data_IF_019565367919
#
_entry.id   IF_019565367919
#
_cell.length_a   1.000
_cell.length_b   1.000
_cell.length_c   1.000
_cell.angle_alpha   90.00
_cell.angle_beta   90.00
_cell.angle_gamma   90.00
#
_symmetry.space_group_name_H-M   'P 1'
#
loop_
_entity.id
_entity.type
_entity.pdbx_description
1 polymer ?
2 non-polymer ?
3 water ?
#
# COMPACT_ATOMS: atom_id res chain seq x y z
N UNK A 2 -7.84 37.59 6.80
CA UNK A 2 -6.65 37.10 7.51
C UNK A 2 -5.41 37.89 7.14
N UNK A 3 -4.46 37.95 8.05
CA UNK A 3 -3.21 38.65 7.82
C UNK A 3 -2.24 37.89 6.90
N UNK A 4 -1.82 38.54 5.85
CA UNK A 4 -0.94 37.89 4.88
C UNK A 4 0.40 37.49 5.50
N UNK A 5 0.82 36.26 5.24
CA UNK A 5 2.08 35.75 5.77
C UNK A 5 3.21 35.88 4.77
N UNK A 6 2.86 35.91 3.49
CA UNK A 6 3.85 35.98 2.43
C UNK A 6 4.53 34.64 2.20
N UNK A 7 3.88 33.58 2.64
CA UNK A 7 4.39 32.22 2.47
C UNK A 7 3.41 31.38 1.65
N UNK A 8 3.87 30.89 0.50
CA UNK A 8 3.02 30.11 -0.39
C UNK A 8 3.66 28.77 -0.76
N UNK A 9 3.21 27.70 -0.11
CA UNK A 9 3.67 26.36 -0.43
C UNK A 9 2.93 25.79 -1.62
N UNK A 10 3.42 24.69 -2.17
CA UNK A 10 2.72 23.96 -3.22
C UNK A 10 2.50 22.52 -2.77
N UNK A 11 1.28 22.03 -2.96
CA UNK A 11 0.96 20.67 -2.52
C UNK A 11 -0.07 19.99 -3.42
N UNK A 12 0.31 18.85 -3.98
CA UNK A 12 -0.62 18.00 -4.73
C UNK A 12 -0.78 16.66 -4.02
N UNK A 13 -2.00 16.15 -4.01
CA UNK A 13 -2.29 14.86 -3.40
C UNK A 13 -2.89 13.91 -4.42
N UNK A 14 -2.25 12.75 -4.59
CA UNK A 14 -2.68 11.78 -5.59
C UNK A 14 -3.15 10.47 -4.96
N UNK A 15 -4.35 10.04 -5.37
CA UNK A 15 -4.85 8.73 -4.97
C UNK A 15 -4.62 7.75 -6.12
N UNK A 16 -3.61 6.90 -5.95
CA UNK A 16 -3.06 6.10 -7.04
C UNK A 16 -4.05 5.13 -7.67
N UNK A 17 -4.57 4.21 -6.87
CA UNK A 17 -5.46 3.17 -7.38
C UNK A 17 -6.81 3.72 -7.82
N UNK A 18 -7.18 4.89 -7.29
CA UNK A 18 -8.42 5.53 -7.68
C UNK A 18 -8.21 6.42 -8.90
N UNK A 19 -6.94 6.60 -9.27
CA UNK A 19 -6.55 7.44 -10.40
C UNK A 19 -7.16 8.85 -10.31
N UNK A 20 -6.98 9.48 -9.15
CA UNK A 20 -7.54 10.81 -8.92
C UNK A 20 -6.45 11.80 -8.48
N UNK A 21 -6.43 12.98 -9.10
CA UNK A 21 -5.48 14.02 -8.74
C UNK A 21 -6.15 15.16 -8.00
N UNK A 22 -5.89 15.25 -6.70
CA UNK A 22 -6.34 16.40 -5.92
C UNK A 22 -5.22 17.43 -5.90
N UNK A 23 -5.33 18.42 -6.78
CA UNK A 23 -4.21 19.34 -7.01
C UNK A 23 -4.38 20.68 -6.32
N UNK A 24 -3.24 21.31 -6.02
CA UNK A 24 -3.20 22.63 -5.38
C UNK A 24 -3.97 22.64 -4.06
N UNK A 25 -3.68 21.65 -3.23
CA UNK A 25 -4.32 21.53 -1.92
C UNK A 25 -3.82 22.60 -0.96
N UNK A 26 -2.61 23.09 -1.22
CA UNK A 26 -1.98 24.11 -0.39
C UNK A 26 -2.81 25.39 -0.21
N UNK A 27 -2.66 26.01 0.96
CA UNK A 27 -3.22 27.34 1.19
C UNK A 27 -2.55 28.31 0.23
N UNK A 28 -3.30 29.25 -0.33
CA UNK A 28 -2.68 30.21 -1.23
C UNK A 28 -1.92 31.27 -0.44
N UNK A 29 -2.03 31.20 0.88
CA UNK A 29 -1.19 31.99 1.78
C UNK A 29 -1.23 31.43 3.20
N UNK A 30 -0.06 31.12 3.74
CA UNK A 30 0.06 30.63 5.09
C UNK A 30 1.05 29.49 5.22
N UNK A 31 1.85 29.52 6.29
CA UNK A 31 2.82 28.45 6.54
C UNK A 31 2.14 27.24 7.17
N UNK A 32 1.29 26.58 6.38
CA UNK A 32 0.56 25.42 6.85
C UNK A 32 -0.02 24.67 5.66
N UNK A 33 -0.20 23.37 5.81
CA UNK A 33 -0.78 22.54 4.78
C UNK A 33 -1.52 21.35 5.36
N UNK A 34 -2.48 20.85 4.62
CA UNK A 34 -3.30 19.73 5.06
C UNK A 34 -4.65 19.75 4.38
N UNK A 35 -5.43 18.69 4.61
CA UNK A 35 -6.76 18.58 4.03
C UNK A 35 -7.57 17.48 4.69
N UNK A 36 -8.86 17.45 4.38
CA UNK A 36 -9.75 16.41 4.87
C UNK A 36 -10.35 15.63 3.71
N UNK A 37 -10.23 14.31 3.75
CA UNK A 37 -10.71 13.47 2.67
C UNK A 37 -11.66 12.40 3.18
N UNK A 38 -12.95 12.60 2.90
CA UNK A 38 -13.95 11.60 3.22
C UNK A 38 -13.90 10.46 2.19
N UNK A 39 -13.38 9.32 2.62
CA UNK A 39 -13.27 8.16 1.75
C UNK A 39 -14.47 7.23 1.95
N UNK A 40 -15.21 6.99 0.87
CA UNK A 40 -16.36 6.10 0.94
C UNK A 40 -16.05 4.80 0.18
N UNK A 41 -16.25 3.67 0.84
CA UNK A 41 -16.03 2.37 0.22
C UNK A 41 -16.97 1.29 0.74
N UNK A 42 -17.33 0.36 -0.13
CA UNK A 42 -18.21 -0.74 0.24
C UNK A 42 -17.42 -2.03 0.41
N UNK A 43 -16.18 -2.02 -0.10
CA UNK A 43 -15.31 -3.20 -0.01
C UNK A 43 -14.04 -2.89 0.76
N UNK A 44 -13.33 -3.94 1.15
CA UNK A 44 -12.07 -3.81 1.89
C UNK A 44 -10.92 -3.60 0.91
N UNK A 45 -10.20 -2.49 1.05
CA UNK A 45 -9.14 -2.19 0.11
C UNK A 45 -8.00 -1.38 0.72
N UNK A 46 -6.89 -1.32 -0.01
CA UNK A 46 -5.77 -0.47 0.36
C UNK A 46 -5.82 0.82 -0.45
N UNK A 47 -5.74 1.95 0.24
CA UNK A 47 -5.75 3.24 -0.45
C UNK A 47 -4.36 3.90 -0.35
N UNK A 48 -3.77 4.15 -1.51
CA UNK A 48 -2.42 4.71 -1.57
C UNK A 48 -2.46 6.21 -1.82
N UNK A 49 -1.83 6.98 -0.93
CA UNK A 49 -1.71 8.43 -1.11
C UNK A 49 -0.27 8.80 -1.45
N UNK A 50 -0.10 9.58 -2.51
CA UNK A 50 1.20 10.19 -2.78
C UNK A 50 1.06 11.71 -2.70
N UNK A 51 1.78 12.31 -1.76
CA UNK A 51 1.75 13.75 -1.56
C UNK A 51 3.04 14.38 -2.05
N UNK A 52 2.93 15.29 -3.01
CA UNK A 52 4.10 15.99 -3.51
C UNK A 52 4.13 17.41 -2.95
N UNK A 53 5.00 17.63 -1.97
CA UNK A 53 5.09 18.91 -1.29
C UNK A 53 6.26 19.74 -1.80
N UNK A 54 6.00 21.01 -2.10
CA UNK A 54 7.05 21.93 -2.51
C UNK A 54 7.06 23.15 -1.61
N UNK A 55 7.79 23.04 -0.48
CA UNK A 55 7.87 24.11 0.51
C UNK A 55 8.42 25.42 -0.05
N UNK A 56 7.91 26.54 0.45
CA UNK A 56 8.42 27.85 0.08
C UNK A 56 9.68 28.13 0.87
N UNK A 57 10.78 27.51 0.45
CA UNK A 57 12.04 27.52 1.22
C UNK A 57 12.57 28.92 1.50
N UNK A 58 12.37 29.84 0.57
CA UNK A 58 12.89 31.20 0.72
C UNK A 58 12.24 31.97 1.86
N UNK A 59 11.06 31.51 2.29
CA UNK A 59 10.30 32.25 3.29
C UNK A 59 10.06 31.46 4.58
N UNK A 60 10.77 30.35 4.74
CA UNK A 60 10.67 29.55 5.95
C UNK A 60 12.06 29.18 6.48
N UNK A 61 12.14 28.91 7.77
CA UNK A 61 13.38 28.44 8.36
C UNK A 61 13.49 26.93 8.17
N UNK A 62 12.35 26.26 8.13
CA UNK A 62 12.27 24.82 7.93
C UNK A 62 10.84 24.42 7.59
N UNK A 63 10.70 23.31 6.87
CA UNK A 63 9.38 22.81 6.50
C UNK A 63 8.84 21.86 7.56
N UNK A 64 7.64 22.16 8.05
CA UNK A 64 6.98 21.32 9.05
C UNK A 64 6.72 19.93 8.47
N UNK A 65 6.57 18.92 9.34
CA UNK A 65 6.22 17.59 8.81
C UNK A 65 4.74 17.53 8.43
N UNK A 66 4.38 16.56 7.60
CA UNK A 66 2.97 16.29 7.34
C UNK A 66 2.52 15.12 8.20
N UNK A 67 1.45 15.33 8.97
CA UNK A 67 0.89 14.26 9.79
C UNK A 67 -0.47 13.85 9.26
N UNK A 68 -0.99 12.73 9.77
CA UNK A 68 -2.27 12.22 9.31
C UNK A 68 -2.98 11.39 10.37
N UNK A 69 -4.29 11.56 10.47
CA UNK A 69 -5.12 10.69 11.29
C UNK A 69 -6.24 10.08 10.46
N UNK A 70 -6.35 8.77 10.50
CA UNK A 70 -7.44 8.06 9.85
C UNK A 70 -8.46 7.62 10.91
N UNK A 71 -9.64 8.21 10.87
CA UNK A 71 -10.69 7.94 11.84
C UNK A 71 -10.20 8.14 13.28
N UNK A 72 -9.37 9.16 13.48
CA UNK A 72 -8.89 9.50 14.80
C UNK A 72 -7.53 8.91 15.15
N UNK A 73 -7.16 7.82 14.48
CA UNK A 73 -5.91 7.13 14.79
C UNK A 73 -4.73 7.68 14.00
N UNK A 74 -3.62 7.92 14.70
CA UNK A 74 -2.42 8.48 14.08
C UNK A 74 -1.82 7.53 13.06
N UNK A 75 -1.51 8.05 11.88
CA UNK A 75 -0.92 7.25 10.82
C UNK A 75 0.42 7.84 10.37
N UNK A 76 1.46 7.01 10.36
CA UNK A 76 2.78 7.42 9.92
C UNK A 76 2.76 7.86 8.46
N UNK A 77 3.35 9.02 8.19
CA UNK A 77 3.43 9.54 6.83
C UNK A 77 4.88 9.62 6.39
N UNK A 78 5.40 8.52 5.82
CA UNK A 78 6.81 8.43 5.42
C UNK A 78 7.18 9.43 4.34
N UNK A 79 8.25 10.19 4.58
CA UNK A 79 8.86 11.01 3.55
C UNK A 79 9.82 10.14 2.75
N UNK A 80 9.32 9.50 1.70
CA UNK A 80 10.06 8.44 1.03
C UNK A 80 11.06 8.93 -0.02
N UNK A 81 10.91 10.16 -0.51
CA UNK A 81 11.80 10.66 -1.55
C UNK A 81 11.94 12.18 -1.54
N UNK A 82 13.11 12.66 -1.97
CA UNK A 82 13.38 14.08 -2.07
C UNK A 82 13.94 14.45 -3.44
N UNK A 83 13.46 15.55 -4.01
CA UNK A 83 14.12 16.15 -5.16
C UNK A 83 14.80 17.41 -4.69
N UNK A 84 15.20 18.28 -5.62
CA UNK A 84 15.92 19.48 -5.25
C UNK A 84 14.97 20.52 -4.65
N UNK A 85 13.67 20.34 -4.94
CA UNK A 85 12.66 21.30 -4.52
C UNK A 85 11.45 20.64 -3.87
N UNK A 86 11.25 19.36 -4.17
CA UNK A 86 10.05 18.66 -3.72
C UNK A 86 10.31 17.63 -2.62
N UNK A 87 9.37 17.55 -1.70
CA UNK A 87 9.34 16.48 -0.70
C UNK A 87 8.22 15.52 -1.07
N UNK A 88 8.52 14.23 -1.16
CA UNK A 88 7.57 13.25 -1.63
C UNK A 88 7.15 12.26 -0.55
N UNK A 89 5.93 12.39 -0.06
CA UNK A 89 5.37 11.49 0.94
C UNK A 89 4.54 10.40 0.29
N UNK A 90 4.54 9.22 0.90
CA UNK A 90 3.68 8.12 0.45
C UNK A 90 3.12 7.37 1.65
N UNK A 91 1.80 7.28 1.72
CA UNK A 91 1.16 6.55 2.81
C UNK A 91 0.10 5.60 2.25
N UNK A 92 0.01 4.42 2.85
CA UNK A 92 -0.98 3.43 2.46
C UNK A 92 -1.81 3.04 3.66
N UNK A 93 -3.12 3.20 3.55
CA UNK A 93 -4.03 2.84 4.62
C UNK A 93 -4.90 1.66 4.21
N UNK A 94 -5.38 0.92 5.19
CA UNK A 94 -6.29 -0.19 4.94
C UNK A 94 -7.65 0.11 5.54
N UNK A 95 -8.69 0.11 4.70
CA UNK A 95 -10.04 0.41 5.16
C UNK A 95 -11.01 -0.72 4.84
N UNK A 96 -11.99 -0.89 5.71
CA UNK A 96 -13.01 -1.92 5.54
C UNK A 96 -14.37 -1.28 5.32
N UNK A 97 -14.48 -0.02 5.73
CA UNK A 97 -15.70 0.76 5.55
C UNK A 97 -15.35 2.22 5.29
N UNK A 98 -16.36 3.09 5.26
CA UNK A 98 -16.14 4.52 5.04
C UNK A 98 -15.20 5.08 6.09
N UNK A 99 -14.30 5.96 5.67
CA UNK A 99 -13.29 6.51 6.56
C UNK A 99 -12.99 7.97 6.26
N UNK A 100 -12.53 8.69 7.28
CA UNK A 100 -12.13 10.08 7.12
C UNK A 100 -10.63 10.21 7.32
N UNK A 101 -9.95 10.80 6.33
CA UNK A 101 -8.51 10.99 6.41
C UNK A 101 -8.17 12.47 6.57
N UNK A 102 -7.50 12.80 7.66
CA UNK A 102 -7.10 14.18 7.92
C UNK A 102 -5.60 14.38 7.85
N UNK A 103 -5.15 15.13 6.87
CA UNK A 103 -3.76 15.54 6.81
C UNK A 103 -3.60 16.91 7.44
N UNK A 104 -2.50 17.15 8.13
CA UNK A 104 -2.30 18.41 8.85
C UNK A 104 -0.84 18.67 9.21
N UNK A 105 -0.47 19.94 9.23
CA UNK A 105 0.85 20.37 9.67
C UNK A 105 0.75 21.04 11.03
N UNK A 106 -0.45 21.49 11.38
CA UNK A 106 -0.67 22.23 12.61
C UNK A 106 -1.93 21.76 13.34
N UNK A 107 -2.04 22.12 14.61
CA UNK A 107 -3.16 21.73 15.45
C UNK A 107 -4.14 22.90 15.63
N UNK A 108 -3.60 24.11 15.60
CA UNK A 108 -4.40 25.32 15.77
C UNK A 108 -5.50 25.43 14.72
N UNK A 109 -6.70 25.79 15.14
CA UNK A 109 -7.84 25.91 14.24
C UNK A 109 -7.67 27.01 13.24
N UNK A 110 -6.90 28.00 13.61
CA UNK A 110 -6.64 29.11 12.70
C UNK A 110 -6.07 28.60 11.37
N UNK A 111 -5.49 27.40 11.40
CA UNK A 111 -4.96 26.76 10.21
C UNK A 111 -5.87 25.63 9.71
N UNK A 112 -6.29 24.75 10.62
CA UNK A 112 -7.03 23.56 10.23
C UNK A 112 -8.41 23.88 9.67
N UNK A 113 -8.98 25.01 10.07
CA UNK A 113 -10.32 25.40 9.62
C UNK A 113 -10.33 25.85 8.17
N UNK A 114 -9.16 26.21 7.63
CA UNK A 114 -9.10 26.65 6.25
C UNK A 114 -8.44 25.59 5.35
N UNK A 115 -8.19 24.41 5.89
CA UNK A 115 -7.84 23.27 5.07
C UNK A 115 -9.02 22.93 4.18
N UNK A 116 -8.77 22.48 2.95
CA UNK A 116 -9.89 22.08 2.09
C UNK A 116 -10.42 20.70 2.49
N UNK A 117 -11.70 20.46 2.21
CA UNK A 117 -12.34 19.19 2.55
C UNK A 117 -12.92 18.53 1.32
N UNK A 118 -12.56 17.28 1.08
CA UNK A 118 -13.00 16.56 -0.10
C UNK A 118 -13.76 15.29 0.25
N UNK A 119 -14.54 14.79 -0.70
CA UNK A 119 -15.13 13.47 -0.60
C UNK A 119 -14.65 12.65 -1.77
N UNK A 120 -14.25 11.41 -1.51
CA UNK A 120 -13.84 10.52 -2.59
C UNK A 120 -14.49 9.14 -2.45
N UNK A 121 -15.32 8.79 -3.42
CA UNK A 121 -15.98 7.49 -3.44
C UNK A 121 -15.12 6.46 -4.16
N UNK A 122 -14.36 5.67 -3.42
CA UNK A 122 -13.38 4.77 -4.03
C UNK A 122 -13.99 3.68 -4.90
N UNK A 123 -15.32 3.57 -4.88
CA UNK A 123 -16.01 2.55 -5.66
C UNK A 123 -16.51 3.10 -6.99
N UNK A 124 -17.08 4.31 -6.96
CA UNK A 124 -17.54 4.97 -8.17
C UNK A 124 -16.45 5.86 -8.71
N UNK A 125 -15.44 6.12 -7.88
CA UNK A 125 -14.36 7.08 -8.15
C UNK A 125 -14.91 8.47 -8.50
N UNK A 126 -16.09 8.80 -7.98
CA UNK A 126 -16.62 10.14 -8.10
C UNK A 126 -16.23 10.96 -6.87
N UNK A 127 -16.12 12.27 -7.03
CA UNK A 127 -15.65 13.12 -5.96
C UNK A 127 -16.48 14.39 -5.80
N UNK A 128 -16.05 15.24 -4.87
CA UNK A 128 -16.75 16.49 -4.56
C UNK A 128 -15.88 17.35 -3.65
N UNK A 129 -15.74 18.62 -4.01
CA UNK A 129 -15.06 19.56 -3.14
C UNK A 129 -16.07 20.20 -2.21
N UNK A 130 -16.27 19.60 -1.03
CA UNK A 130 -17.19 20.15 -0.04
C UNK A 130 -16.77 21.57 0.35
N UNK A 131 -15.47 21.77 0.53
CA UNK A 131 -14.97 23.07 0.94
C UNK A 131 -13.57 23.32 0.38
N UNK A 132 -13.40 24.44 -0.31
CA UNK A 132 -12.11 24.77 -0.89
C UNK A 132 -11.19 25.39 0.15
N UNK A 133 -11.78 25.88 1.24
CA UNK A 133 -11.01 26.54 2.30
C UNK A 133 -10.25 27.73 1.76
N UNK A 134 -9.06 27.96 2.30
CA UNK A 134 -8.21 29.04 1.83
C UNK A 134 -7.29 28.54 0.72
N UNK A 135 -7.86 27.88 -0.27
CA UNK A 135 -7.10 27.33 -1.38
C UNK A 135 -7.76 27.57 -2.74
N UNK A 136 -7.05 27.21 -3.80
CA UNK A 136 -7.60 27.21 -5.15
C UNK A 136 -7.56 25.78 -5.69
N UNK A 137 -7.87 24.83 -4.83
CA UNK A 137 -7.77 23.42 -5.16
C UNK A 137 -8.78 22.99 -6.22
N UNK A 138 -8.39 22.00 -7.01
CA UNK A 138 -9.26 21.41 -8.01
C UNK A 138 -8.93 19.94 -8.16
N UNK A 139 -9.89 19.16 -8.65
CA UNK A 139 -9.68 17.72 -8.78
C UNK A 139 -9.74 17.25 -10.23
N UNK A 140 -8.66 16.64 -10.68
CA UNK A 140 -8.64 15.99 -11.99
C UNK A 140 -8.98 14.51 -11.84
N UNK A 141 -9.97 14.04 -12.62
CA UNK A 141 -10.39 12.63 -12.55
C UNK A 141 -9.39 11.69 -13.22
N UNK A 142 -8.11 12.01 -13.11
CA UNK A 142 -7.05 11.23 -13.73
C UNK A 142 -5.72 11.51 -13.06
N UNK A 143 -4.69 10.75 -13.43
CA UNK A 143 -3.33 11.04 -13.02
C UNK A 143 -2.43 11.03 -14.25
N UNK A 144 -1.99 12.22 -14.66
CA UNK A 144 -1.17 12.34 -15.87
C UNK A 144 0.19 11.68 -15.69
N UNK A 145 0.78 11.27 -16.80
CA UNK A 145 2.12 10.70 -16.80
C UNK A 145 3.14 11.74 -16.34
N UNK A 146 2.88 13.00 -16.63
CA UNK A 146 3.75 14.09 -16.22
C UNK A 146 3.81 14.21 -14.72
N UNK A 147 2.65 14.12 -14.06
CA UNK A 147 2.59 14.16 -12.61
C UNK A 147 3.26 12.93 -12.00
N UNK A 148 3.11 11.79 -12.66
CA UNK A 148 3.69 10.54 -12.17
C UNK A 148 5.20 10.60 -12.12
N UNK A 149 5.80 11.24 -13.12
CA UNK A 149 7.25 11.34 -13.19
C UNK A 149 7.82 12.31 -12.16
N UNK A 150 6.94 13.04 -11.48
CA UNK A 150 7.35 13.94 -10.41
C UNK A 150 7.84 13.16 -9.20
N UNK A 151 7.43 11.89 -9.10
CA UNK A 151 7.89 11.04 -8.00
C UNK A 151 8.54 9.75 -8.50
N UNK A 152 8.29 9.40 -9.75
CA UNK A 152 8.90 8.21 -10.35
C UNK A 152 10.29 8.51 -10.87
N UNK B 5 -0.40 -37.30 2.46
CA UNK B 5 -1.72 -36.95 2.95
C UNK B 5 -2.77 -37.00 1.85
N UNK B 6 -2.32 -36.84 0.61
CA UNK B 6 -3.23 -36.85 -0.53
C UNK B 6 -3.92 -35.52 -0.72
N UNK B 7 -3.38 -34.49 -0.09
CA UNK B 7 -3.96 -33.15 -0.16
C UNK B 7 -3.06 -32.20 -0.93
N UNK B 8 -3.59 -31.61 -2.00
CA UNK B 8 -2.81 -30.72 -2.84
C UNK B 8 -3.48 -29.36 -3.02
N UNK B 9 -3.04 -28.38 -2.25
CA UNK B 9 -3.51 -27.01 -2.42
C UNK B 9 -2.76 -26.35 -3.57
N UNK B 10 -3.29 -25.23 -4.06
CA UNK B 10 -2.58 -24.42 -5.06
C UNK B 10 -2.34 -23.02 -4.51
N UNK B 11 -1.11 -22.53 -4.63
CA UNK B 11 -0.78 -21.22 -4.09
C UNK B 11 0.20 -20.46 -4.96
N UNK B 12 -0.20 -19.24 -5.35
CA UNK B 12 0.69 -18.33 -6.07
C UNK B 12 0.85 -17.05 -5.27
N UNK B 13 2.08 -16.56 -5.17
CA UNK B 13 2.34 -15.30 -4.48
C UNK B 13 2.92 -14.27 -5.42
N UNK B 14 2.27 -13.11 -5.51
CA UNK B 14 2.68 -12.07 -6.43
C UNK B 14 3.22 -10.84 -5.70
N UNK B 15 4.37 -10.35 -6.14
CA UNK B 15 4.89 -9.07 -5.66
C UNK B 15 4.58 -8.02 -6.71
N UNK B 16 3.55 -7.23 -6.44
CA UNK B 16 2.96 -6.35 -7.44
C UNK B 16 3.91 -5.32 -8.05
N UNK B 17 4.52 -4.49 -7.21
CA UNK B 17 5.35 -3.40 -7.71
C UNK B 17 6.71 -3.90 -8.22
N UNK B 18 7.10 -5.10 -7.80
CA UNK B 18 8.34 -5.70 -8.29
C UNK B 18 8.06 -6.49 -9.57
N UNK B 19 6.78 -6.65 -9.88
CA UNK B 19 6.32 -7.41 -11.04
C UNK B 19 6.89 -8.82 -11.05
N UNK B 20 6.83 -9.49 -9.91
CA UNK B 20 7.38 -10.83 -9.76
C UNK B 20 6.30 -11.85 -9.38
N UNK B 21 6.24 -12.94 -10.14
CA UNK B 21 5.29 -14.01 -9.87
C UNK B 21 5.97 -15.23 -9.26
N UNK B 22 5.81 -15.41 -7.96
CA UNK B 22 6.30 -16.63 -7.30
C UNK B 22 5.20 -17.68 -7.36
N UNK B 23 5.33 -18.63 -8.28
CA UNK B 23 4.23 -19.52 -8.59
C UNK B 23 4.40 -20.93 -8.01
N UNK B 24 3.26 -21.56 -7.73
CA UNK B 24 3.21 -22.92 -7.21
C UNK B 24 4.01 -23.06 -5.93
N UNK B 25 3.78 -22.13 -5.01
CA UNK B 25 4.46 -22.09 -3.72
C UNK B 25 3.99 -23.25 -2.84
N UNK B 26 2.78 -23.72 -3.11
CA UNK B 26 2.17 -24.81 -2.34
C UNK B 26 3.03 -26.06 -2.25
N UNK B 27 2.91 -26.77 -1.13
CA UNK B 27 3.52 -28.09 -1.01
C UNK B 27 2.80 -29.01 -1.98
N UNK B 28 3.54 -29.85 -2.70
CA UNK B 28 2.89 -30.74 -3.67
C UNK B 28 2.12 -31.85 -2.97
N UNK B 29 2.31 -31.95 -1.65
CA UNK B 29 1.48 -32.80 -0.80
C UNK B 29 1.52 -32.33 0.64
N UNK B 30 0.35 -32.23 1.26
CA UNK B 30 0.25 -31.83 2.65
C UNK B 30 -0.72 -30.70 2.88
N UNK B 31 -1.48 -30.77 3.97
CA UNK B 31 -2.43 -29.73 4.31
C UNK B 31 -1.74 -28.57 5.03
N UNK B 32 -0.95 -27.81 4.27
CA UNK B 32 -0.25 -26.65 4.80
C UNK B 32 0.28 -25.79 3.66
N UNK B 33 0.37 -24.49 3.89
CA UNK B 33 0.94 -23.59 2.91
C UNK B 33 1.69 -22.44 3.57
N UNK B 34 2.67 -21.92 2.86
CA UNK B 34 3.48 -20.83 3.36
C UNK B 34 4.84 -20.78 2.68
N UNK B 35 5.62 -19.75 3.00
CA UNK B 35 6.96 -19.60 2.46
C UNK B 35 7.73 -18.54 3.21
N UNK B 36 9.04 -18.49 2.97
CA UNK B 36 9.89 -17.46 3.54
C UNK B 36 10.51 -16.61 2.44
N UNK B 37 10.35 -15.30 2.56
CA UNK B 37 10.86 -14.38 1.55
C UNK B 37 11.80 -13.35 2.17
N UNK B 38 13.07 -13.44 1.79
CA UNK B 38 14.06 -12.46 2.20
C UNK B 38 14.03 -11.25 1.29
N UNK B 39 13.56 -10.13 1.84
CA UNK B 39 13.42 -8.91 1.06
C UNK B 39 14.62 -8.00 1.21
N UNK B 40 15.25 -7.66 0.08
CA UNK B 40 16.35 -6.70 0.09
C UNK B 40 15.89 -5.36 -0.46
N UNK B 41 16.12 -4.30 0.32
CA UNK B 41 15.83 -2.96 -0.12
C UNK B 41 16.83 -1.97 0.46
N UNK B 42 17.25 -1.00 -0.35
CA UNK B 42 18.17 0.03 0.10
C UNK B 42 17.43 1.31 0.39
N UNK B 43 16.20 1.40 -0.11
CA UNK B 43 15.36 2.58 0.12
C UNK B 43 14.13 2.21 0.93
N UNK B 44 13.33 3.22 1.27
CA UNK B 44 12.10 2.99 2.02
C UNK B 44 10.93 2.83 1.05
N UNK B 45 10.17 1.76 1.21
CA UNK B 45 9.12 1.45 0.26
C UNK B 45 8.03 0.55 0.83
N UNK B 46 6.89 0.54 0.14
CA UNK B 46 5.79 -0.35 0.43
C UNK B 46 5.83 -1.55 -0.51
N UNK B 47 5.78 -2.75 0.05
CA UNK B 47 5.78 -3.96 -0.76
C UNK B 47 4.41 -4.63 -0.70
N UNK B 48 3.78 -4.77 -1.87
CA UNK B 48 2.45 -5.32 -1.95
C UNK B 48 2.47 -6.80 -2.34
N UNK B 49 1.85 -7.64 -1.50
CA UNK B 49 1.72 -9.06 -1.77
C UNK B 49 0.29 -9.43 -2.12
N UNK B 50 0.11 -10.20 -3.18
CA UNK B 50 -1.19 -10.79 -3.47
C UNK B 50 -1.06 -12.30 -3.56
N UNK B 51 -1.71 -12.98 -2.63
CA UNK B 51 -1.68 -14.44 -2.57
C UNK B 51 -2.97 -15.02 -3.09
N UNK B 52 -2.87 -15.88 -4.11
CA UNK B 52 -4.04 -16.55 -4.64
C UNK B 52 -4.05 -18.03 -4.24
N UNK B 53 -4.81 -18.33 -3.20
CA UNK B 53 -4.89 -19.68 -2.66
C UNK B 53 -6.07 -20.44 -3.25
N UNK B 54 -5.82 -21.63 -3.76
CA UNK B 54 -6.87 -22.50 -4.27
C UNK B 54 -6.91 -23.79 -3.47
N UNK B 55 -7.58 -23.76 -2.30
CA UNK B 55 -7.62 -24.89 -1.35
C UNK B 55 -8.17 -26.17 -1.97
N UNK B 56 -7.64 -27.31 -1.52
CA UNK B 56 -8.16 -28.60 -1.93
C UNK B 56 -9.41 -28.91 -1.12
N UNK B 57 -10.51 -28.26 -1.50
CA UNK B 57 -11.77 -28.34 -0.76
C UNK B 57 -12.32 -29.76 -0.66
N UNK B 58 -11.92 -30.61 -1.60
CA UNK B 58 -12.39 -31.99 -1.63
C UNK B 58 -11.84 -32.79 -0.45
N UNK B 59 -10.69 -32.39 0.08
CA UNK B 59 -10.01 -33.14 1.12
C UNK B 59 -9.91 -32.42 2.46
N UNK B 60 -10.61 -31.30 2.61
CA UNK B 60 -10.58 -30.54 3.86
C UNK B 60 -11.98 -30.17 4.34
N UNK B 61 -12.10 -29.92 5.65
CA UNK B 61 -13.35 -29.46 6.22
C UNK B 61 -13.37 -27.94 6.27
N UNK B 62 -12.18 -27.35 6.40
CA UNK B 62 -12.00 -25.90 6.36
C UNK B 62 -10.61 -25.59 5.82
N UNK B 63 -10.48 -24.44 5.16
CA UNK B 63 -9.18 -23.98 4.71
C UNK B 63 -8.54 -23.12 5.79
N UNK B 64 -7.35 -23.52 6.24
CA UNK B 64 -6.63 -22.79 7.27
C UNK B 64 -6.35 -21.35 6.85
N UNK B 65 -6.26 -20.43 7.81
CA UNK B 65 -5.90 -19.05 7.48
C UNK B 65 -4.43 -18.92 7.11
N UNK B 66 -4.10 -17.93 6.29
CA UNK B 66 -2.71 -17.60 6.03
C UNK B 66 -2.25 -16.49 6.97
N UNK B 67 -1.20 -16.77 7.74
CA UNK B 67 -0.65 -15.77 8.66
C UNK B 67 0.70 -15.26 8.17
N UNK B 68 1.20 -14.20 8.79
CA UNK B 68 2.46 -13.61 8.35
C UNK B 68 3.24 -12.92 9.46
N UNK B 69 4.55 -13.18 9.52
CA UNK B 69 5.44 -12.37 10.33
C UNK B 69 6.35 -11.54 9.44
N UNK B 70 6.56 -10.27 9.82
CA UNK B 70 7.57 -9.43 9.21
C UNK B 70 8.64 -9.17 10.24
N UNK B 71 9.79 -9.82 10.07
CA UNK B 71 10.89 -9.74 11.03
C UNK B 71 10.45 -10.14 12.45
N UNK B 72 9.51 -11.07 12.54
CA UNK B 72 9.06 -11.56 13.82
C UNK B 72 7.72 -10.98 14.25
N UNK B 73 7.44 -9.75 13.85
CA UNK B 73 6.20 -9.09 14.24
C UNK B 73 5.03 -9.60 13.41
N UNK B 74 3.90 -9.84 14.09
CA UNK B 74 2.70 -10.38 13.45
C UNK B 74 1.99 -9.36 12.54
N UNK B 75 1.80 -9.75 11.28
CA UNK B 75 1.06 -8.94 10.33
C UNK B 75 -0.24 -9.61 9.92
N UNK B 76 -1.35 -8.91 10.06
CA UNK B 76 -2.63 -9.46 9.64
C UNK B 76 -2.68 -9.50 8.12
N UNK B 77 -3.17 -10.61 7.58
CA UNK B 77 -3.28 -10.77 6.13
C UNK B 77 -4.74 -10.80 5.71
N UNK B 78 -5.26 -9.64 5.26
CA UNK B 78 -6.66 -9.49 4.85
C UNK B 78 -7.06 -10.46 3.73
N UNK B 79 -8.14 -11.20 3.96
CA UNK B 79 -8.73 -12.02 2.92
C UNK B 79 -9.74 -11.16 2.16
N UNK B 80 -9.25 -10.42 1.17
CA UNK B 80 -10.02 -9.34 0.56
C UNK B 80 -11.07 -9.81 -0.44
N UNK B 81 -10.95 -11.03 -0.94
CA UNK B 81 -11.89 -11.51 -1.94
C UNK B 81 -12.00 -13.02 -2.00
N UNK B 82 -13.18 -13.50 -2.39
CA UNK B 82 -13.38 -14.93 -2.54
C UNK B 82 -14.00 -15.24 -3.86
N UNK B 83 -13.84 -16.47 -4.29
CA UNK B 83 -14.45 -16.93 -5.50
C UNK B 83 -14.79 -18.33 -5.15
N UNK B 84 -15.39 -19.05 -6.06
CA UNK B 84 -15.78 -20.40 -5.76
C UNK B 84 -14.57 -21.25 -5.52
N UNK B 85 -13.55 -21.03 -6.33
CA UNK B 85 -12.34 -21.80 -6.22
C UNK B 85 -11.27 -21.19 -5.37
N UNK B 86 -11.03 -19.92 -5.58
CA UNK B 86 -9.95 -19.28 -4.87
C UNK B 86 -10.20 -18.27 -3.79
N UNK B 87 -9.31 -18.33 -2.83
CA UNK B 87 -9.26 -17.35 -1.74
C UNK B 87 -8.15 -16.36 -2.04
N UNK B 88 -8.47 -15.09 -2.01
CA UNK B 88 -7.52 -14.07 -2.35
C UNK B 88 -7.07 -13.15 -1.25
N UNK B 89 -5.81 -13.26 -0.90
CA UNK B 89 -5.24 -12.42 0.15
C UNK B 89 -4.46 -11.25 -0.45
N UNK B 90 -4.49 -10.10 0.23
CA UNK B 90 -3.67 -8.96 -0.16
C UNK B 90 -3.13 -8.26 1.08
N UNK B 91 -1.82 -8.17 1.18
CA UNK B 91 -1.20 -7.49 2.31
C UNK B 91 -0.10 -6.55 1.85
N UNK B 92 -0.07 -5.35 2.44
CA UNK B 92 0.94 -4.36 2.13
C UNK B 92 1.79 -4.06 3.36
N UNK B 93 3.10 -4.21 3.23
CA UNK B 93 4.02 -3.93 4.32
C UNK B 93 4.91 -2.75 3.99
N UNK B 94 5.43 -2.09 5.03
CA UNK B 94 6.36 -0.99 4.86
C UNK B 94 7.71 -1.35 5.44
N UNK B 95 8.75 -1.23 4.63
CA UNK B 95 10.11 -1.54 5.08
C UNK B 95 11.07 -0.40 4.76
N UNK B 96 12.10 -0.26 5.61
CA UNK B 96 13.11 0.77 5.42
C UNK B 96 14.46 0.14 5.18
N UNK B 97 14.59 -1.13 5.54
CA UNK B 97 15.82 -1.89 5.30
C UNK B 97 15.46 -3.34 5.01
N UNK B 98 16.48 -4.18 4.85
CA UNK B 98 16.26 -5.59 4.55
C UNK B 98 15.35 -6.25 5.58
N UNK B 99 14.45 -7.11 5.11
CA UNK B 99 13.46 -7.72 5.99
C UNK B 99 13.16 -9.16 5.61
N UNK B 100 12.65 -9.91 6.58
CA UNK B 100 12.26 -11.30 6.34
C UNK B 100 10.76 -11.47 6.49
N UNK B 101 10.10 -11.84 5.40
CA UNK B 101 8.67 -12.07 5.41
C UNK B 101 8.36 -13.56 5.49
N UNK B 102 7.53 -13.94 6.45
CA UNK B 102 7.17 -15.34 6.63
C UNK B 102 5.67 -15.57 6.52
N UNK B 103 5.25 -16.17 5.41
CA UNK B 103 3.87 -16.63 5.27
C UNK B 103 3.80 -18.07 5.71
N UNK B 104 2.73 -18.45 6.41
CA UNK B 104 2.54 -19.79 6.96
C UNK B 104 1.14 -20.11 7.43
N UNK B 105 0.81 -21.39 7.49
CA UNK B 105 -0.50 -21.80 7.99
C UNK B 105 -0.38 -22.58 9.29
N UNK B 106 0.82 -23.09 9.55
CA UNK B 106 1.06 -23.90 10.74
C UNK B 106 2.30 -23.44 11.51
N UNK B 107 2.39 -23.85 12.77
CA UNK B 107 3.52 -23.49 13.61
C UNK B 107 4.46 -24.68 13.77
N UNK B 108 3.93 -25.89 13.63
CA UNK B 108 4.73 -27.11 13.76
C UNK B 108 5.83 -27.16 12.71
N UNK B 109 7.03 -27.57 13.14
CA UNK B 109 8.18 -27.64 12.24
C UNK B 109 8.02 -28.74 11.20
N UNK B 110 7.10 -29.66 11.42
CA UNK B 110 6.80 -30.71 10.47
C UNK B 110 6.34 -30.11 9.14
N UNK B 111 5.79 -28.91 9.20
CA UNK B 111 5.27 -28.22 8.02
C UNK B 111 6.15 -27.03 7.62
N UNK B 112 6.63 -26.27 8.61
CA UNK B 112 7.35 -25.04 8.32
C UNK B 112 8.75 -25.29 7.78
N UNK B 113 9.38 -26.36 8.27
CA UNK B 113 10.73 -26.71 7.81
C UNK B 113 10.77 -27.02 6.32
N UNK B 114 9.61 -27.26 5.73
CA UNK B 114 9.57 -27.78 4.38
C UNK B 114 8.88 -26.77 3.46
N UNK B 115 8.58 -25.59 4.00
CA UNK B 115 8.16 -24.44 3.19
C UNK B 115 9.32 -23.99 2.31
N UNK B 116 9.02 -23.37 1.16
CA UNK B 116 10.08 -22.85 0.29
C UNK B 116 10.65 -21.51 0.76
N UNK B 117 11.91 -21.25 0.45
CA UNK B 117 12.57 -20.01 0.86
C UNK B 117 13.09 -19.23 -0.35
N UNK B 118 12.67 -17.97 -0.44
CA UNK B 118 13.07 -17.14 -1.58
C UNK B 118 13.84 -15.91 -1.15
N UNK B 119 14.62 -15.39 -2.09
CA UNK B 119 15.30 -14.13 -1.91
C UNK B 119 14.85 -13.18 -3.01
N UNK B 120 14.30 -12.04 -2.63
CA UNK B 120 13.85 -11.06 -3.60
C UNK B 120 14.51 -9.72 -3.35
N UNK B 121 15.29 -9.27 -4.34
CA UNK B 121 15.89 -7.95 -4.29
C UNK B 121 14.94 -6.94 -4.89
N UNK B 122 14.24 -6.19 -4.05
CA UNK B 122 13.20 -5.28 -4.50
C UNK B 122 13.75 -4.09 -5.28
N UNK B 123 15.07 -3.92 -5.24
CA UNK B 123 15.72 -2.82 -5.95
C UNK B 123 16.09 -3.23 -7.37
N UNK B 124 16.71 -4.41 -7.51
CA UNK B 124 17.14 -4.88 -8.82
C UNK B 124 16.14 -5.86 -9.43
N UNK B 125 15.10 -6.19 -8.65
CA UNK B 125 14.05 -7.13 -9.05
C UNK B 125 14.60 -8.53 -9.34
N UNK B 126 15.86 -8.75 -8.97
CA UNK B 126 16.47 -10.06 -9.11
C UNK B 126 16.02 -10.96 -7.96
N UNK B 127 15.98 -12.25 -8.22
CA UNK B 127 15.40 -13.19 -7.27
C UNK B 127 16.12 -14.53 -7.27
N UNK B 128 15.87 -15.33 -6.25
CA UNK B 128 16.42 -16.67 -6.20
C UNK B 128 15.64 -17.58 -5.25
N UNK B 129 15.50 -18.83 -5.65
CA UNK B 129 14.89 -19.85 -4.80
C UNK B 129 15.98 -20.54 -3.98
N UNK B 130 16.18 -20.06 -2.76
CA UNK B 130 17.21 -20.62 -1.88
C UNK B 130 16.91 -22.09 -1.55
N UNK B 131 15.63 -22.39 -1.32
CA UNK B 131 15.21 -23.75 -1.00
C UNK B 131 13.81 -23.99 -1.55
N UNK B 132 13.63 -25.10 -2.27
CA UNK B 132 12.35 -25.41 -2.88
C UNK B 132 11.40 -26.14 -1.94
N UNK B 133 11.94 -26.78 -0.90
CA UNK B 133 11.13 -27.51 0.06
C UNK B 133 10.33 -28.63 -0.57
N UNK B 134 9.14 -28.88 -0.04
CA UNK B 134 8.23 -29.88 -0.59
C UNK B 134 7.41 -29.30 -1.73
N UNK B 135 8.04 -28.53 -2.61
CA UNK B 135 7.30 -27.85 -3.67
C UNK B 135 7.92 -28.04 -5.05
N UNK B 136 7.17 -27.60 -6.07
CA UNK B 136 7.66 -27.51 -7.43
C UNK B 136 7.58 -26.06 -7.88
N UNK B 137 7.97 -25.16 -6.98
CA UNK B 137 7.80 -23.73 -7.21
C UNK B 137 8.78 -23.19 -8.24
N UNK B 138 8.38 -22.12 -8.90
CA UNK B 138 9.21 -21.42 -9.87
C UNK B 138 8.86 -19.94 -9.87
N UNK B 139 9.77 -19.11 -10.36
CA UNK B 139 9.53 -17.67 -10.37
C UNK B 139 9.54 -17.11 -11.78
N UNK B 140 8.48 -16.41 -12.14
CA UNK B 140 8.43 -15.66 -13.39
C UNK B 140 8.78 -14.19 -13.11
N UNK B 141 9.67 -13.63 -13.93
CA UNK B 141 10.05 -12.21 -13.79
C UNK B 141 9.00 -11.27 -14.38
N UNK B 142 7.74 -11.66 -14.24
CA UNK B 142 6.63 -10.89 -14.79
C UNK B 142 5.33 -11.29 -14.11
N UNK B 143 4.29 -10.49 -14.30
CA UNK B 143 2.95 -10.85 -13.87
C UNK B 143 2.00 -10.78 -15.06
N UNK B 144 1.58 -11.95 -15.54
CA UNK B 144 0.73 -12.02 -16.73
C UNK B 144 -0.63 -11.38 -16.46
N UNK B 145 -1.28 -10.90 -17.52
CA UNK B 145 -2.62 -10.36 -17.42
C UNK B 145 -3.60 -11.45 -17.00
N UNK B 146 -3.32 -12.67 -17.42
CA UNK B 146 -4.13 -13.82 -17.04
C UNK B 146 -4.16 -14.01 -15.54
N UNK B 147 -3.00 -13.87 -14.91
CA UNK B 147 -2.91 -14.01 -13.46
C UNK B 147 -3.58 -12.83 -12.76
N UNK B 148 -3.49 -11.66 -13.36
CA UNK B 148 -4.09 -10.45 -12.77
C UNK B 148 -5.61 -10.54 -12.73
N UNK B 149 -6.19 -11.13 -13.76
CA UNK B 149 -7.64 -11.28 -13.84
C UNK B 149 -8.17 -12.21 -12.74
N UNK B 150 -7.27 -13.01 -12.17
CA UNK B 150 -7.66 -13.95 -11.12
C UNK B 150 -8.08 -13.23 -9.83
N UNK B 151 -7.66 -11.97 -9.67
CA UNK B 151 -8.03 -11.24 -8.47
C UNK B 151 -8.70 -9.89 -8.79
N UNK B 152 -8.58 -9.43 -10.03
CA UNK B 152 -9.23 -8.18 -10.43
C UNK B 152 -10.53 -8.46 -11.18
X LIG C 1 -12.10 -8.32 5.71
X LIG C 1 -11.31 -8.07 4.43
X LIG C 1 -11.93 -9.68 6.11
X LIG C 1 -12.12 -6.75 3.47
X LIG D 1 12.34 7.89 5.86
X LIG D 1 11.51 7.32 4.72
X LIG D 1 11.56 8.85 6.59
X LIG D 1 12.47 6.08 3.82
#
# INVERSE_FOLDING_TARGET
GHMEEGIVHKLDVFLIDENVSIKHVNLFDGDSYGCNIHLKTATCKYITFILVLEPDWENIVEAKPIHMRLNGKKIRVPLVAKTHTSLIYKVVIYVEEDALARFYSDVERSYTDVYPTFLVNTDTRRYYILDSGRTYTYIDPFISDGDKRRWLTREIEEAYDASTEEEEEDDTEEDMDTVHLYCLEEEDEEKIADTGNDNQKDAED
GHMEEGIVHKLDVFLIDENVSIKHVNLFDGDSYGCNIHLKTATCKYITFILVLEPDWENIVEAKPIHMRLNGKKIRVPLVAKTHTSLIYKVVIYVEEDALARFYSDVERSYTDVYPTFLVNTDTRRYYILDSGRTYTYIDPFISDGDKRRWLTREIEEAYDASTEEEEEDDTEEDMDTVHLYCLEEEDEEKIADTGNDNQKDAED
BME C1 C2 O1 S2
BME C1 C2 O1 S2
#
